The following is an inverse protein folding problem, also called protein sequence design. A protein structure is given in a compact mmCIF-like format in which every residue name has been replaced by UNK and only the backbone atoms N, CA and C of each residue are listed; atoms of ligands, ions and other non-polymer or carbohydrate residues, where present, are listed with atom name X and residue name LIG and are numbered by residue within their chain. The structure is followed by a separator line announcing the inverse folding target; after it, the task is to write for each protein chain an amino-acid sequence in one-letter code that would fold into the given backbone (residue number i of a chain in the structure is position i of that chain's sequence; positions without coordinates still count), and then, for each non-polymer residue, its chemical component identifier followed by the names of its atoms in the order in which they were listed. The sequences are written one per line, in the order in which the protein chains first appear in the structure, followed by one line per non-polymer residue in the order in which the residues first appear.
data_IF_607937540088
#
_entry.id   IF_607937540088
#
_cell.length_a   1.000
_cell.length_b   1.000
_cell.length_c   1.000
_cell.angle_alpha   90.00
_cell.angle_beta   90.00
_cell.angle_gamma   90.00
#
_symmetry.space_group_name_H-M   'P 1'
#
loop_
_entity.id
_entity.type
_entity.pdbx_description
1 polymer ?
#
# COMPACT_ATOMS: atom_id res chain seq x y z
N UNK A 1 8.52 -1.75 -19.15
CA UNK A 1 8.53 -1.46 -17.91
C UNK A 1 9.79 -2.56 -17.53
N UNK A 2 10.46 -2.19 -16.89
CA UNK A 2 11.45 -3.34 -16.30
C UNK A 2 11.31 -4.11 -14.84
N UNK A 3 11.11 -5.32 -15.14
CA UNK A 3 11.19 -6.25 -13.84
C UNK A 3 12.10 -6.24 -12.76
N UNK A 4 11.99 -5.96 -11.61
CA UNK A 4 13.15 -6.56 -10.35
C UNK A 4 12.65 -7.58 -9.59
N UNK A 5 13.65 -8.22 -9.03
CA UNK A 5 13.66 -9.05 -7.73
C UNK A 5 14.45 -8.59 -6.68
N UNK A 6 13.87 -8.53 -6.07
CA UNK A 6 14.28 -8.29 -4.39
C UNK A 6 14.08 -9.33 -3.37
N UNK A 7 15.64 -9.91 -2.70
CA UNK A 7 15.88 -10.89 -2.36
C UNK A 7 16.50 -10.54 -0.59
N UNK A 8 16.11 -10.40 0.31
CA UNK A 8 16.31 -10.41 1.50
C UNK A 8 17.42 -11.48 1.85
N UNK A 9 18.60 -10.78 3.07
CA UNK A 9 19.66 -11.55 3.23
C UNK A 9 20.00 -10.93 4.55
N UNK A 10 20.26 -11.91 5.16
CA UNK A 10 21.48 -11.84 6.28
C UNK A 10 22.56 -12.21 6.54
N UNK A 11 23.32 -12.56 5.12
CA UNK A 11 25.08 -12.33 4.64
C UNK A 11 25.65 -11.37 5.74
N UNK A 12 26.43 -10.96 5.92
CA UNK A 12 27.12 -10.05 6.59
C UNK A 12 27.94 -9.08 5.32
N UNK A 13 27.25 -7.53 5.43
CA UNK A 13 28.06 -6.86 4.42
C UNK A 13 29.49 -6.86 4.09
N UNK A 14 29.70 -6.40 2.93
CA UNK A 14 31.34 -6.30 2.74
C UNK A 14 31.93 -5.35 3.77
N UNK A 15 31.32 -4.65 4.70
CA UNK A 15 31.52 -3.71 5.93
C UNK A 15 31.77 -4.73 7.43
N UNK A 16 31.78 -5.85 6.93
CA UNK A 16 31.27 -6.91 8.15
C UNK A 16 29.83 -6.56 9.30
N UNK A 17 29.10 -5.58 8.74
CA UNK A 17 27.77 -5.77 9.44
C UNK A 17 26.84 -6.71 9.09
N UNK A 18 26.23 -7.16 10.13
CA UNK A 18 25.32 -8.23 10.27
C UNK A 18 23.69 -7.70 10.36
N UNK A 19 23.73 -6.91 9.51
CA UNK A 19 22.18 -6.35 9.45
C UNK A 19 21.88 -6.64 8.02
N UNK A 20 20.40 -7.33 8.58
CA UNK A 20 19.58 -7.63 7.28
C UNK A 20 19.19 -6.21 6.04
N UNK A 21 19.53 -7.21 4.69
CA UNK A 21 19.27 -6.08 3.80
C UNK A 21 18.35 -7.01 3.13
N UNK A 22 18.27 -5.80 2.47
CA UNK A 22 17.31 -6.26 0.52
C UNK A 22 18.68 -5.79 -0.46
N UNK A 23 18.66 -6.99 -1.46
CA UNK A 23 19.56 -6.75 -2.58
C UNK A 23 18.41 -7.01 -3.81
N UNK A 24 18.58 -6.04 -4.78
CA UNK A 24 17.73 -6.01 -6.26
C UNK A 24 18.55 -6.00 -7.06
N UNK A 25 17.75 -7.05 -7.93
CA UNK A 25 18.41 -7.78 -9.07
C UNK A 25 17.47 -7.00 -10.54
N UNK A 26 17.55 -6.22 -11.58
CA UNK A 26 16.84 -6.27 -12.56
C UNK A 26 17.01 -7.23 -13.40
N UNK A 27 16.04 -7.92 -13.40
CA UNK A 27 15.41 -8.73 -14.95
C UNK A 27 15.42 -7.69 -16.24
N UNK A 28 16.50 -7.74 -16.87
CA UNK A 28 16.89 -8.09 -17.97
C UNK A 28 16.24 -8.99 -19.48
N UNK A 29 16.41 -8.39 -20.15
CA UNK A 29 15.39 -9.03 -22.03
C UNK A 29 17.05 -8.81 -22.82
N UNK A 30 17.29 -9.59 -23.84
CA UNK A 30 18.20 -9.31 -24.79
C UNK A 30 17.80 -8.33 -25.64
N UNK A 31 18.61 -7.67 -26.72
CA UNK A 31 18.28 -7.21 -27.48
C UNK A 31 18.29 -7.58 -28.84
N UNK A 32 17.41 -9.00 -28.88
CA UNK A 32 17.14 -10.15 -29.36
C UNK A 32 15.91 -9.67 -29.89
N UNK A 33 15.31 -10.35 -31.34
CA UNK A 33 13.87 -10.53 -31.51
C UNK A 33 13.37 -11.75 -30.71
N UNK A 34 13.56 -12.82 -30.14
CA UNK A 34 12.91 -13.68 -29.31
C UNK A 34 13.35 -12.52 -27.77
N UNK A 35 11.62 -12.85 -27.31
CA UNK A 35 11.26 -11.85 -25.97
C UNK A 35 11.47 -13.83 -25.00
N UNK A 36 13.18 -13.23 -24.12
CA UNK A 36 13.98 -13.64 -23.44
C UNK A 36 14.08 -12.89 -22.03
N UNK A 37 14.26 -13.58 -20.78
CA UNK A 37 14.35 -12.74 -19.81
C UNK A 37 15.21 -13.13 -18.81
N UNK A 38 16.10 -12.72 -18.49
CA UNK A 38 17.23 -12.70 -17.47
C UNK A 38 17.87 -11.84 -16.02
N UNK A 39 18.18 -12.61 -15.20
CA UNK A 39 19.16 -12.30 -14.18
C UNK A 39 20.29 -12.43 -13.59
N UNK A 40 20.75 -13.40 -14.92
CA UNK A 40 22.70 -13.64 -15.17
C UNK A 40 22.35 -13.93 -16.34
N UNK A 41 23.28 -12.76 -17.31
CA UNK A 41 23.32 -13.40 -18.96
C UNK A 41 23.51 -14.34 -19.24
N UNK A 42 24.40 -15.32 -18.04
CA UNK A 42 24.40 -17.22 -18.53
C UNK A 42 23.06 -17.88 -18.85
N UNK A 43 21.57 -17.45 -18.14
CA UNK A 43 20.10 -18.23 -17.54
C UNK A 43 19.30 -17.82 -18.83
N UNK A 44 19.21 -17.33 -19.62
CA UNK A 44 17.90 -17.05 -20.43
C UNK A 44 16.29 -18.14 -19.98
N UNK A 45 15.59 -17.34 -20.14
CA UNK A 45 14.09 -17.83 -19.66
C UNK A 45 13.12 -17.16 -20.38
N UNK A 46 12.16 -18.29 -21.19
CA UNK A 46 11.07 -17.83 -21.90
C UNK A 46 9.76 -16.90 -21.58
N UNK A 47 9.72 -17.23 -19.82
CA UNK A 47 8.73 -16.34 -18.91
C UNK A 47 9.78 -16.27 -17.50
N UNK A 48 8.81 -15.10 -16.81
CA UNK A 48 9.37 -14.66 -15.35
C UNK A 48 9.49 -16.12 -14.36
N UNK A 49 8.13 -16.41 -14.55
CA UNK A 49 7.82 -17.59 -13.48
C UNK A 49 8.88 -18.57 -13.71
N UNK A 50 9.08 -18.98 -15.33
CA UNK A 50 10.67 -20.39 -15.28
C UNK A 50 11.76 -19.63 -14.57
N UNK A 51 12.13 -18.59 -15.36
CA UNK A 51 13.00 -17.86 -14.21
C UNK A 51 13.33 -17.57 -12.49
N UNK A 52 12.17 -17.53 -12.53
CA UNK A 52 11.93 -17.93 -10.63
C UNK A 52 11.72 -18.96 -10.31
N UNK A 53 11.36 -20.09 -10.86
CA UNK A 53 11.63 -21.44 -10.26
C UNK A 53 13.15 -21.81 -10.52
N UNK A 54 13.57 -21.47 -11.90
CA UNK A 54 14.98 -22.05 -11.70
C UNK A 54 15.86 -21.06 -10.69
N UNK A 55 15.42 -20.00 -10.16
CA UNK A 55 16.31 -19.52 -9.18
C UNK A 55 15.72 -20.09 -7.64
N UNK A 56 14.88 -20.76 -7.64
CA UNK A 56 14.43 -21.35 -6.54
C UNK A 56 15.55 -22.50 -5.93
N UNK A 57 15.90 -22.83 -7.33
CA UNK A 57 16.72 -24.13 -6.60
C UNK A 57 18.14 -23.94 -7.04
N UNK A 58 18.29 -22.86 -7.82
CA UNK A 58 20.03 -22.71 -8.35
C UNK A 58 20.17 -21.23 -7.75
N UNK A 59 20.78 -20.75 -7.20
CA UNK A 59 21.77 -19.01 -6.98
C UNK A 59 21.77 -18.48 -8.00
N UNK A 60 22.80 -19.72 -8.73
CA UNK A 60 23.42 -18.86 -10.11
C UNK A 60 23.45 -17.51 -10.20
N UNK A 61 24.23 -16.98 -9.18
CA UNK A 61 24.92 -15.41 -9.03
C UNK A 61 24.37 -14.28 -7.86
N UNK A 62 23.22 -15.05 -7.76
CA UNK A 62 22.25 -14.28 -7.01
C UNK A 62 23.31 -14.86 -5.42
N UNK A 63 22.70 -13.63 -4.30
CA UNK A 63 23.33 -13.65 -3.30
C UNK A 63 22.75 -15.01 -2.70
N UNK A 64 21.40 -15.72 -2.57
CA UNK A 64 20.79 -16.26 -1.75
C UNK A 64 19.95 -16.88 -3.29
N UNK A 65 19.71 -18.20 -3.11
CA UNK A 65 18.42 -19.17 -3.88
C UNK A 65 17.29 -18.26 -3.58
N UNK A 66 16.48 -18.32 -3.99
CA UNK A 66 14.83 -17.89 -4.07
C UNK A 66 14.00 -18.61 -2.88
N UNK A 67 14.10 -18.42 -1.87
CA UNK A 67 13.14 -19.39 -0.79
C UNK A 67 11.85 -18.96 -0.44
N UNK A 68 11.28 -18.00 -0.02
CA UNK A 68 9.98 -17.92 0.46
C UNK A 68 9.45 -16.59 -0.36
N UNK A 69 8.27 -16.71 -1.06
CA UNK A 69 7.66 -15.34 -1.82
C UNK A 69 7.32 -14.24 -0.35
N UNK A 70 7.59 -13.03 -0.48
CA UNK A 70 6.90 -12.29 0.45
C UNK A 70 5.91 -12.56 0.75
N UNK A 71 5.26 -12.66 1.83
CA UNK A 71 4.00 -12.84 2.32
C UNK A 71 3.26 -11.40 2.17
N UNK A 72 1.66 -10.88 1.02
CA UNK A 72 1.07 -9.71 1.12
C UNK A 72 1.29 -8.95 2.69
N UNK A 73 1.62 -8.45 3.07
CA UNK A 73 1.17 -8.14 3.96
C UNK A 73 0.18 -7.21 4.22
N UNK A 74 -0.78 -7.31 4.80
CA UNK A 74 -2.40 -6.55 5.03
C UNK A 74 -2.49 -5.82 3.96
N UNK A 75 -2.59 -6.20 2.34
CA UNK A 75 -2.60 -4.70 1.69
C UNK A 75 -3.84 -3.83 2.08
N UNK A 76 -3.27 -2.67 2.48
CA UNK A 76 -3.57 -1.56 2.60
C UNK A 76 -5.30 -1.78 1.65
N UNK A 77 -6.37 -1.57 2.66
CA UNK A 77 -7.86 -1.36 1.67
C UNK A 77 -7.97 -0.08 0.69
N UNK A 78 -7.29 0.68 -0.24
CA UNK A 78 -6.94 0.61 -0.82
C UNK A 78 -7.93 0.34 -2.18
N UNK A 79 -8.89 0.25 -1.52
CA UNK A 79 -10.36 0.39 -2.63
C UNK A 79 -10.84 1.03 -2.33
N UNK A 80 -11.05 2.38 -2.23
CA UNK A 80 -12.58 3.14 -2.88
C UNK A 80 -12.38 2.77 -4.05
N UNK A 81 -13.39 1.99 -4.61
CA UNK A 81 -14.14 1.68 -5.73
C UNK A 81 -14.52 3.38 -5.94
N UNK A 82 -13.73 4.17 -7.50
CA UNK A 82 -14.87 4.98 -8.14
C UNK A 82 -15.65 5.26 -7.43
N UNK A 83 -16.05 6.31 -6.28
CA UNK A 83 -16.99 6.93 -5.67
C UNK A 83 -17.69 7.81 -6.69
N UNK A 84 -19.03 8.04 -7.63
CA UNK A 84 -19.68 8.91 -8.44
C UNK A 84 -19.72 9.85 -7.20
N UNK A 85 -19.33 11.25 -8.24
CA UNK A 85 -19.24 12.89 -7.25
C UNK A 85 -20.71 12.79 -5.49
N UNK A 86 -21.34 12.09 -5.94
CA UNK A 86 -22.63 12.04 -5.13
C UNK A 86 -22.94 10.99 -3.94
N UNK A 87 -21.68 10.16 -3.65
CA UNK A 87 -21.69 9.09 -2.73
C UNK A 87 -21.11 9.58 -1.38
N UNK A 88 -20.75 10.85 -1.31
CA UNK A 88 -19.66 10.98 -0.19
C UNK A 88 -20.19 11.54 1.13
N UNK A 89 -22.02 12.22 1.19
CA UNK A 89 -22.19 11.95 2.47
C UNK A 89 -23.03 10.81 3.01
N UNK A 90 -22.83 10.40 4.37
CA UNK A 90 -22.71 9.35 5.23
C UNK A 90 -24.16 9.72 5.80
N UNK A 91 -25.12 8.76 5.66
CA UNK A 91 -26.37 8.35 6.35
C UNK A 91 -26.16 8.33 7.80
N UNK A 92 -26.21 9.27 8.63
CA UNK A 92 -25.96 9.23 10.14
C UNK A 92 -26.51 7.72 11.25
N UNK A 93 -27.54 6.96 10.31
CA UNK A 93 -28.40 5.98 10.86
C UNK A 93 -27.13 4.97 10.47
N UNK A 94 -26.37 4.92 8.93
CA UNK A 94 -25.49 3.77 8.89
C UNK A 94 -24.11 3.66 9.89
N UNK A 95 -24.16 4.44 10.85
CA UNK A 95 -22.77 5.05 11.51
C UNK A 95 -23.12 4.42 13.20
N UNK A 96 -22.28 3.57 13.58
CA UNK A 96 -22.36 2.99 14.88
C UNK A 96 -21.53 3.74 15.50
N UNK A 97 -21.44 4.47 16.25
CA UNK A 97 -20.47 5.41 16.81
C UNK A 97 -20.28 4.23 18.57
N UNK A 98 -19.28 4.81 18.76
CA UNK A 98 -17.79 3.73 19.80
C UNK A 98 -17.50 4.70 20.57
N UNK A 99 -16.37 4.19 21.61
CA UNK A 99 -16.04 4.89 22.52
C UNK A 99 -15.08 6.47 21.77
N UNK A 100 -15.23 7.49 22.61
CA UNK A 100 -13.70 8.28 22.56
C UNK A 100 -12.54 7.63 22.07
N UNK A 101 -11.94 8.27 21.57
CA UNK A 101 -10.09 7.72 21.03
C UNK A 101 -9.13 8.76 21.27
N UNK A 102 -9.68 10.32 21.12
CA UNK A 102 -9.23 11.34 21.37
C UNK A 102 -10.16 12.62 21.43
N UNK A 103 -9.32 13.67 21.63
CA UNK A 103 -10.26 15.21 22.01
C UNK A 103 -8.67 15.94 21.35
N UNK A 104 -9.21 17.63 20.98
CA UNK A 104 -8.00 18.64 20.44
C UNK A 104 -9.42 19.42 20.75
N UNK A 105 -8.47 20.41 19.91
CA UNK A 105 -8.93 22.17 19.47
C UNK A 105 -10.14 22.22 18.47
N UNK A 106 -10.52 21.02 17.22
CA UNK A 106 -11.44 21.15 16.57
C UNK A 106 -12.06 20.02 17.06
N UNK A 107 -12.65 19.25 18.33
CA UNK A 107 -13.43 18.75 18.86
C UNK A 107 -13.09 17.35 19.24
N UNK A 108 -13.72 16.24 18.81
CA UNK A 108 -13.24 15.17 19.36
C UNK A 108 -13.17 13.93 18.29
N UNK A 109 -12.67 12.61 18.76
CA UNK A 109 -12.56 11.73 17.69
C UNK A 109 -13.29 10.65 18.59
N UNK A 110 -13.58 9.71 17.90
CA UNK A 110 -14.76 8.55 18.40
C UNK A 110 -14.16 7.12 17.64
N UNK A 111 -14.48 6.05 17.76
CA UNK A 111 -14.02 4.89 17.38
C UNK A 111 -15.53 4.58 16.24
N UNK A 112 -15.77 3.97 15.59
CA UNK A 112 -16.82 3.78 14.44
C UNK A 112 -17.13 2.77 14.15
N UNK A 113 -18.43 1.90 13.67
CA UNK A 113 -18.21 0.72 12.69
C UNK A 113 -19.65 1.84 11.34
N UNK A 114 -19.29 1.54 10.40
CA UNK A 114 -19.71 2.24 8.63
C UNK A 114 -19.85 0.85 8.34
N UNK A 115 -20.76 0.59 7.93
CA UNK A 115 -21.06 -0.91 6.15
C UNK A 115 -20.17 -2.16 7.18
N UNK A 116 -20.00 -2.36 8.02
CA UNK A 116 -18.88 -3.83 8.82
C UNK A 116 -17.88 -3.25 8.67
N UNK A 117 -17.01 -1.82 8.22
CA UNK A 117 -15.65 -1.16 8.28
C UNK A 117 -15.80 -0.56 9.66
N UNK A 118 -14.53 -0.67 10.39
CA UNK A 118 -14.00 -0.45 11.25
C UNK A 118 -13.34 1.53 10.79
N UNK A 119 -14.22 2.50 11.57
CA UNK A 119 -13.76 3.77 11.02
C UNK A 119 -13.51 4.82 12.23
N UNK A 120 -12.88 5.74 12.11
CA UNK A 120 -13.03 6.79 13.26
C UNK A 120 -13.34 8.08 12.84
N UNK A 121 -14.45 8.36 13.70
CA UNK A 121 -15.37 9.14 13.38
C UNK A 121 -15.14 10.40 14.02
N UNK A 122 -14.12 11.88 13.49
CA UNK A 122 -13.90 13.33 14.09
C UNK A 122 -15.15 13.97 14.23
N UNK A 123 -15.68 14.37 14.92
CA UNK A 123 -16.67 15.78 15.35
C UNK A 123 -16.37 17.06 15.50
N UNK A 124 -16.30 17.58 14.73
CA UNK A 124 -16.29 19.05 14.48
C UNK A 124 -17.12 20.16 15.61
N UNK A 125 -16.49 20.76 16.05
CA UNK A 125 -17.49 21.90 17.16
C UNK A 125 -17.90 23.11 16.44
N UNK A 126 -18.84 23.47 16.56
CA UNK A 126 -19.84 24.24 15.95
C UNK A 126 -18.93 25.43 15.59
N UNK A 127 -18.07 25.77 16.21
CA UNK A 127 -17.51 27.40 16.54
C UNK A 127 -16.05 27.22 15.83
N UNK A 128 -16.02 26.37 14.77
CA UNK A 128 -14.59 26.04 14.66
C UNK A 128 -14.10 26.05 13.11
N UNK A 129 -15.37 26.29 12.81
CA UNK A 129 -15.59 25.94 10.78
C UNK A 129 -16.85 26.70 10.70
N UNK A 130 -17.07 27.05 9.31
CA UNK A 130 -18.31 27.36 8.66
C UNK A 130 -18.78 26.03 7.73
N UNK A 131 -19.93 25.82 7.56
CA UNK A 131 -20.54 24.64 6.76
C UNK A 131 -19.87 24.74 5.23
N UNK A 132 -19.69 25.88 4.87
CA UNK A 132 -19.30 26.23 3.51
C UNK A 132 -17.31 25.50 4.03
N UNK A 133 -17.33 26.35 4.42
CA UNK A 133 -15.36 25.66 4.76
C UNK A 133 -15.23 24.40 5.30
N UNK A 134 -16.28 23.44 5.38
CA UNK A 134 -15.93 22.10 5.80
C UNK A 134 -16.82 21.19 4.42
N UNK A 135 -17.23 21.90 3.78
CA UNK A 135 -17.72 21.11 2.25
C UNK A 135 -16.87 21.36 1.76
N UNK A 136 -15.99 22.94 1.23
CA UNK A 136 -14.90 22.76 0.95
C UNK A 136 -13.59 22.04 1.10
N UNK A 137 -13.25 21.88 2.18
CA UNK A 137 -12.04 21.08 2.75
C UNK A 137 -12.61 19.49 2.60
N UNK A 138 -13.39 19.35 3.16
CA UNK A 138 -14.10 17.56 2.37
C UNK A 138 -13.69 16.84 1.08
N UNK A 139 -14.25 18.39 -0.22
CA UNK A 139 -14.32 17.87 -1.20
C UNK A 139 -13.02 17.67 -1.95
N UNK A 140 -11.63 18.44 -1.27
CA UNK A 140 -10.26 18.40 -1.37
C UNK A 140 -9.84 17.13 -0.93
N UNK A 141 -10.35 16.77 0.52
CA UNK A 141 -9.79 15.44 1.33
C UNK A 141 -10.05 14.34 0.55
N UNK A 142 -11.01 14.15 0.02
CA UNK A 142 -11.78 13.07 -0.77
C UNK A 142 -11.04 12.83 -1.82
N UNK A 143 -10.36 13.88 -2.66
CA UNK A 143 -9.66 13.01 -3.66
C UNK A 143 -8.07 13.19 -3.54
N UNK A 144 -7.99 12.81 -2.27
CA UNK A 144 -6.59 12.19 -1.83
C UNK A 144 -6.41 11.02 -1.60
N UNK A 145 -6.09 10.27 -2.76
CA UNK A 145 -6.16 8.25 -2.38
C UNK A 145 -4.37 8.51 -2.64
N UNK A 146 -3.79 8.04 -1.00
CA UNK A 146 -1.85 7.80 -1.06
C UNK A 146 -1.63 6.65 0.18
N UNK A 147 -1.34 6.00 -0.13
CA UNK A 147 -1.15 4.80 0.43
C UNK A 147 -0.28 5.00 1.75
N UNK A 148 0.26 6.61 1.97
CA UNK A 148 1.17 7.26 3.32
C UNK A 148 -0.10 8.46 3.88
N UNK A 149 -1.49 8.75 3.23
CA UNK A 149 -2.58 9.46 4.09
C UNK A 149 -3.71 8.48 4.34
N UNK A 150 -4.30 9.19 5.27
CA UNK A 150 -5.32 8.53 5.77
C UNK A 150 -6.34 8.35 5.02
N UNK A 151 -7.46 7.91 4.73
CA UNK A 151 -8.31 8.24 3.95
C UNK A 151 -9.76 8.50 4.61
N UNK A 152 -9.91 9.63 3.70
CA UNK A 152 -11.69 10.05 4.52
C UNK A 152 -12.49 9.33 3.06
N UNK A 153 -13.24 8.84 4.12
CA UNK A 153 -14.46 8.16 3.89
C UNK A 153 -15.96 8.79 3.29
N UNK A 154 -16.19 9.50 3.86
CA UNK A 154 -17.52 10.61 3.66
C UNK A 154 -17.19 11.80 4.60
N UNK A 155 -18.33 12.45 4.57
CA UNK A 155 -18.78 13.29 5.91
C UNK A 155 -20.24 13.04 5.99
N UNK A 156 -20.89 13.48 7.31
CA UNK A 156 -22.68 13.31 7.76
C UNK A 156 -22.52 15.28 7.78
N UNK A 157 -23.79 15.71 6.95
CA UNK A 157 -24.03 17.02 6.95
C UNK A 157 -24.81 17.15 7.79
#
# INVERSE_FOLDING_TARGET
GVYTVSVFTKAPGSNGEKNPRVKHYQIRQPDTEQRAFYLAEKYLFGTIPELIHYHQHNAAGLITRLRHPVSPGRRPSQEVSDLSEDQWEIDPEELILGQQVGSGQFGLVLEGVWRDRKVAVKMVREDCMSDEEFKEEAKIMMRLSHRKLVQLYGVCT
#
